data_IF_301995640282
#
_entry.id   IF_301995640282
#
_cell.length_a   1.000
_cell.length_b   1.000
_cell.length_c   1.000
_cell.angle_alpha   90.00
_cell.angle_beta   90.00
_cell.angle_gamma   90.00
#
_symmetry.space_group_name_H-M   'P 1'
#
loop_
_entity.id
_entity.type
_entity.pdbx_description
1 polymer ?
#
# COMPACT_ATOMS: atom_id res chain seq x y z
N UNK A 1 27.34 -2.16 3.39
CA UNK A 1 27.37 -3.74 2.82
C UNK A 1 25.98 -3.08 1.85
N UNK A 2 26.02 -2.64 0.23
CA UNK A 2 25.52 -2.64 -0.75
C UNK A 2 25.04 -4.12 -1.07
N UNK A 3 23.46 -4.20 -0.58
CA UNK A 3 22.49 -5.62 -1.24
C UNK A 3 22.44 -5.24 -2.91
N UNK A 4 23.40 -6.36 -3.50
CA UNK A 4 22.86 -5.93 -5.02
C UNK A 4 21.92 -6.05 -5.61
N UNK A 5 20.54 -6.88 -4.75
CA UNK A 5 19.64 -6.93 -5.45
C UNK A 5 18.67 -5.74 -5.12
N UNK A 6 18.71 -4.95 -4.35
CA UNK A 6 17.93 -4.24 -3.38
C UNK A 6 18.68 -2.71 -4.56
N UNK A 7 19.39 -2.52 -4.58
CA UNK A 7 20.13 -1.28 -5.62
C UNK A 7 20.59 -1.93 -6.80
N UNK A 8 20.43 -2.54 -7.74
CA UNK A 8 20.53 -2.65 -8.81
C UNK A 8 18.94 -2.52 -9.51
N UNK A 9 18.88 -1.36 -10.43
CA UNK A 9 18.02 -0.97 -11.16
C UNK A 9 16.87 -1.72 -12.26
N UNK A 10 18.18 -2.83 -12.19
CA UNK A 10 16.87 -4.07 -13.31
C UNK A 10 16.16 -5.33 -12.28
N UNK A 11 16.68 -5.39 -10.84
CA UNK A 11 16.04 -6.34 -10.07
C UNK A 11 14.33 -6.00 -9.97
N UNK A 12 13.77 -6.99 -9.84
CA UNK A 12 12.29 -7.26 -9.40
C UNK A 12 11.77 -6.57 -8.49
N UNK A 13 10.77 -6.57 -7.77
CA UNK A 13 10.22 -5.92 -6.64
C UNK A 13 8.43 -5.38 -6.62
N UNK A 14 8.29 -5.81 -5.57
CA UNK A 14 7.18 -5.70 -4.67
C UNK A 14 6.91 -5.45 -3.74
N UNK A 15 5.93 -4.16 -3.56
CA UNK A 15 5.80 -3.22 -2.52
C UNK A 15 4.01 -3.11 -1.95
N UNK A 16 3.81 -3.63 -0.85
CA UNK A 16 2.57 -3.41 0.26
C UNK A 16 2.54 -2.56 1.57
N UNK A 17 1.36 -1.71 1.49
CA UNK A 17 1.98 -0.80 2.62
C UNK A 17 0.52 -0.63 3.34
N UNK A 18 0.78 -0.46 4.54
CA UNK A 18 -0.78 0.03 5.55
C UNK A 18 -0.09 1.06 6.34
N UNK A 19 -1.15 1.96 7.16
CA UNK A 19 -1.07 2.84 7.73
C UNK A 19 -1.58 1.98 9.06
N UNK A 20 -1.00 2.32 10.17
CA UNK A 20 -1.57 1.43 11.32
C UNK A 20 -1.63 2.78 12.89
N UNK A 21 -2.58 2.62 13.09
CA UNK A 21 -3.39 3.60 13.63
C UNK A 21 -2.76 2.79 15.17
N UNK A 22 -3.12 1.76 15.48
CA UNK A 22 -2.51 0.76 16.32
C UNK A 22 -1.94 -0.26 16.56
N UNK A 23 -1.41 -0.84 17.64
CA UNK A 23 -0.81 -2.17 17.21
C UNK A 23 -1.28 -3.43 16.23
N UNK A 24 -0.58 -4.14 15.87
CA UNK A 24 -1.04 -5.30 14.86
C UNK A 24 -1.87 -6.27 16.04
N UNK A 25 -3.13 -6.87 15.22
CA UNK A 25 -3.83 -7.74 16.56
C UNK A 25 -2.73 -9.16 16.39
N UNK A 26 -3.37 -10.16 17.43
CA UNK A 26 -2.54 -11.33 17.58
C UNK A 26 -2.84 -12.32 16.20
N UNK A 27 -4.08 -12.00 15.22
CA UNK A 27 -4.13 -12.77 14.22
C UNK A 27 -3.13 -12.60 13.22
N UNK A 28 -3.19 -10.75 12.88
CA UNK A 28 -1.84 -10.78 12.15
C UNK A 28 -0.03 -10.58 12.66
N UNK A 29 -0.02 -11.05 13.90
CA UNK A 29 1.34 -11.31 14.65
C UNK A 29 1.04 -12.84 13.80
N UNK A 30 0.30 -13.67 13.32
CA UNK A 30 0.35 -15.07 13.18
C UNK A 30 0.43 -15.09 12.10
N UNK A 31 -0.08 -14.50 11.10
CA UNK A 31 0.41 -14.33 9.71
C UNK A 31 1.43 -13.99 9.44
N UNK A 32 2.09 -12.96 10.26
CA UNK A 32 3.70 -12.67 9.80
C UNK A 32 4.42 -13.69 9.65
N UNK A 33 4.41 -14.23 11.18
CA UNK A 33 5.09 -15.01 11.92
C UNK A 33 5.06 -15.97 11.17
N UNK A 34 3.59 -17.11 10.55
CA UNK A 34 3.50 -18.11 9.75
C UNK A 34 4.83 -18.30 8.52
N UNK A 35 4.37 -16.71 7.69
CA UNK A 35 4.59 -16.25 6.45
C UNK A 35 5.96 -16.25 6.15
N UNK A 36 6.15 -15.47 7.08
CA UNK A 36 7.98 -15.30 7.55
C UNK A 36 8.85 -16.62 7.65
N UNK A 37 8.61 -17.74 8.31
CA UNK A 37 8.90 -18.56 8.83
C UNK A 37 8.96 -19.53 7.98
N UNK A 38 8.10 -19.40 7.13
CA UNK A 38 7.71 -20.83 6.09
C UNK A 38 9.02 -21.26 5.57
N UNK A 39 9.56 -22.72 5.80
CA UNK A 39 10.93 -23.21 5.48
C UNK A 39 11.00 -23.26 3.91
N UNK A 40 9.94 -23.23 2.94
CA UNK A 40 10.45 -22.64 1.22
C UNK A 40 10.52 -20.90 0.78
N UNK A 41 10.19 -20.46 1.99
CA UNK A 41 10.81 -18.90 1.62
C UNK A 41 11.69 -18.61 2.02
N UNK A 42 12.91 -18.39 1.38
CA UNK A 42 14.24 -17.90 2.18
C UNK A 42 15.19 -16.54 1.32
N UNK A 43 13.78 -15.65 0.66
CA UNK A 43 14.53 -14.85 0.49
C UNK A 43 14.83 -13.30 1.22
N UNK A 44 16.42 -13.49 1.48
CA UNK A 44 17.29 -12.46 2.04
C UNK A 44 16.96 -10.66 2.14
N UNK A 45 15.78 -10.84 0.59
CA UNK A 45 15.89 -9.35 0.34
C UNK A 45 14.10 -9.19 0.21
N UNK A 46 13.53 -9.64 1.49
CA UNK A 46 12.49 -9.65 1.78
C UNK A 46 12.47 -8.99 3.06
N UNK A 47 11.78 -7.91 2.93
CA UNK A 47 11.59 -6.85 4.28
C UNK A 47 10.42 -6.26 5.00
N UNK A 48 9.74 -6.57 5.96
CA UNK A 48 8.95 -5.84 6.66
C UNK A 48 9.50 -4.64 7.47
N UNK A 49 9.16 -3.65 7.01
CA UNK A 49 9.12 -2.64 7.24
C UNK A 49 8.48 -1.57 8.34
N UNK A 50 8.86 -1.31 9.21
CA UNK A 50 7.76 -0.17 10.16
C UNK A 50 8.48 1.11 10.74
N UNK A 51 7.92 1.80 9.86
CA UNK A 51 8.19 3.61 9.98
C UNK A 51 7.47 4.09 11.34
N UNK A 52 8.13 4.60 12.23
CA UNK A 52 7.03 5.47 13.17
C UNK A 52 6.61 6.80 12.48
N UNK A 53 5.47 7.22 12.77
CA UNK A 53 4.62 8.28 12.72
C UNK A 53 3.94 8.97 13.49
N UNK A 54 3.63 9.60 13.62
CA UNK A 54 2.94 11.17 14.51
C UNK A 54 3.67 12.15 14.73
N UNK A 55 3.79 12.30 16.25
CA UNK A 55 3.82 13.90 16.38
C UNK A 55 3.74 14.64 15.58
N UNK A 56 4.62 16.17 14.13
CA UNK A 56 3.91 16.97 13.61
C UNK A 56 3.32 16.61 12.56
N UNK A 57 3.67 15.41 12.19
CA UNK A 57 2.85 14.81 10.92
C UNK A 57 1.05 14.41 11.01
N UNK A 58 0.87 14.43 12.45
CA UNK A 58 -0.37 14.16 12.82
C UNK A 58 -0.92 15.91 13.42
N UNK A 59 -0.07 16.62 13.24
CA UNK A 59 -0.93 18.05 13.80
C UNK A 59 -1.77 18.19 12.90
N UNK A 60 -1.37 18.46 11.21
CA UNK A 60 -2.12 19.01 10.44
C UNK A 60 -3.34 18.19 10.06
N UNK A 61 -4.36 18.87 10.06
CA UNK A 61 -5.91 17.78 9.44
C UNK A 61 -5.30 17.47 8.27
N UNK A 62 -6.02 16.18 7.78
CA UNK A 62 -6.09 15.67 6.63
C UNK A 62 -6.32 16.15 5.75
N UNK A 63 -6.96 16.80 5.32
CA UNK A 63 -7.77 17.88 4.04
C UNK A 63 -6.55 19.10 3.73
N UNK A 64 -5.42 19.48 4.74
CA UNK A 64 -4.45 20.02 4.37
C UNK A 64 -3.54 20.08 3.09
N UNK A 65 -3.34 18.72 2.70
CA UNK A 65 -2.26 18.21 2.29
C UNK A 65 -3.17 17.07 0.85
N UNK A 66 -2.50 16.95 -0.06
CA UNK A 66 -3.12 15.41 -0.66
C UNK A 66 -2.93 13.60 0.46
N UNK A 67 -1.48 14.33 1.52
CA UNK A 67 -1.37 13.01 2.49
C UNK A 67 -2.78 13.37 3.17
N UNK A 68 -3.33 12.01 3.04
CA UNK A 68 -4.37 12.47 4.42
C UNK A 68 -4.29 11.54 5.64
N UNK A 69 -3.01 10.78 5.82
CA UNK A 69 -3.25 9.78 6.73
C UNK A 69 -2.33 10.86 7.96
N UNK A 70 -3.33 11.23 9.13
CA UNK A 70 -2.55 12.25 10.10
C UNK A 70 -3.41 11.30 11.19
N UNK A 71 -3.21 9.89 11.41
CA UNK A 71 -3.30 9.64 12.94
C UNK A 71 -3.29 8.49 12.88
N UNK A 72 -2.23 8.12 12.33
CA UNK A 72 -1.68 6.76 12.09
C UNK A 72 -0.44 6.95 13.41
N UNK A 73 -0.18 5.63 14.44
CA UNK A 73 0.91 5.32 15.16
C UNK A 73 2.07 5.06 14.12
N UNK A 74 1.98 3.96 13.07
CA UNK A 74 3.18 3.99 12.09
C UNK A 74 2.79 3.74 10.99
N UNK A 75 3.70 3.19 9.86
CA UNK A 75 3.67 2.83 8.38
C UNK A 75 4.34 1.21 8.41
N UNK A 76 3.44 0.30 8.09
CA UNK A 76 3.79 -0.85 7.49
C UNK A 76 4.57 -0.88 6.25
N UNK A 77 5.28 -1.19 5.65
CA UNK A 77 5.98 -1.70 4.11
C UNK A 77 6.30 -2.89 4.08
N UNK A 78 5.61 -3.81 3.66
CA UNK A 78 6.27 -5.00 2.84
C UNK A 78 7.04 -5.20 1.77
N UNK A 79 8.07 -5.16 1.86
CA UNK A 79 8.68 -5.24 0.47
C UNK A 79 9.62 -6.35 0.10
N UNK A 80 9.49 -7.17 -1.44
CA UNK A 80 10.11 -8.26 -1.38
C UNK A 80 11.06 -8.05 -2.42
N UNK A 81 12.34 -8.39 -3.05
CA UNK A 81 12.93 -7.83 -4.00
C UNK A 81 13.60 -9.30 -4.62
N UNK A 82 13.81 -9.58 -6.09
CA UNK A 82 14.41 -10.72 -7.03
C UNK A 82 14.31 -10.36 -7.99
N UNK A 83 16.01 -10.95 -8.39
CA UNK A 83 16.59 -10.96 -9.91
C UNK A 83 15.33 -11.98 -10.77
N UNK A 84 15.51 -12.92 -10.98
CA UNK A 84 14.89 -13.71 -11.92
C UNK A 84 13.17 -13.24 -12.06
N UNK A 85 12.71 -13.38 -13.36
CA UNK A 85 11.71 -12.75 -13.92
C UNK A 85 10.89 -14.36 -13.76
N UNK A 86 11.76 -15.44 -13.97
CA UNK A 86 11.34 -16.63 -13.51
C UNK A 86 10.58 -17.05 -12.01
N UNK A 87 10.92 -16.46 -11.07
CA UNK A 87 10.42 -16.47 -9.70
C UNK A 87 9.41 -15.22 -9.24
N UNK A 88 8.69 -14.69 -10.79
CA UNK A 88 7.79 -13.50 -10.39
C UNK A 88 6.65 -14.22 -9.54
N UNK A 89 6.02 -15.28 -9.98
CA UNK A 89 4.74 -15.82 -9.86
C UNK A 89 4.53 -16.30 -8.19
N UNK A 90 6.18 -16.64 -7.28
CA UNK A 90 6.17 -17.19 -6.40
C UNK A 90 6.44 -16.14 -4.85
N UNK A 91 7.22 -15.17 -6.07
CA UNK A 91 7.29 -13.90 -4.63
C UNK A 91 6.21 -12.96 -4.80
N UNK A 92 5.52 -12.88 -5.67
CA UNK A 92 3.99 -12.22 -5.66
C UNK A 92 2.93 -13.02 -4.92
N UNK A 93 2.91 -14.68 -4.91
CA UNK A 93 1.82 -15.51 -4.22
C UNK A 93 2.00 -14.82 -2.53
N UNK A 94 3.44 -15.10 -2.25
CA UNK A 94 3.69 -15.03 -0.80
C UNK A 94 3.79 -13.55 -0.50
N UNK A 95 3.70 -12.58 -1.30
CA UNK A 95 3.48 -10.90 -0.55
C UNK A 95 1.75 -10.86 -0.65
N UNK A 96 1.61 -11.41 -1.72
CA UNK A 96 -0.67 -11.21 -1.55
C UNK A 96 -1.33 -12.34 -0.39
N UNK A 97 -0.43 -13.44 -0.32
CA UNK A 97 -1.22 -14.13 1.26
C UNK A 97 -0.75 -13.85 1.96
N UNK A 98 0.17 -12.97 2.23
CA UNK A 98 1.02 -12.18 3.77
C UNK A 98 -0.06 -11.31 3.68
N UNK A 99 -0.18 -10.23 2.58
CA UNK A 99 -0.91 -9.23 3.09
C UNK A 99 -2.12 -8.98 3.34
N UNK A 100 -3.28 -10.33 2.22
CA UNK A 100 -4.40 -10.58 2.33
C UNK A 100 -4.97 -11.40 4.04
N UNK A 101 -3.98 -11.97 4.02
CA UNK A 101 -3.60 -12.46 5.43
C UNK A 101 -3.81 -11.81 6.90
N UNK A 102 -3.05 -10.37 6.45
CA UNK A 102 -2.93 -9.83 7.73
C UNK A 102 -4.10 -9.11 7.54
N UNK A 103 -4.61 -8.60 6.27
CA UNK A 103 -5.95 -7.37 6.00
C UNK A 103 -7.60 -8.34 5.65
N UNK A 104 -7.01 -9.63 6.37
CA UNK A 104 -8.90 -10.74 6.26
C UNK A 104 -9.71 -10.01 7.13
N UNK A 105 -9.45 -9.43 8.01
CA UNK A 105 -11.08 -8.87 8.78
C UNK A 105 -11.71 -7.77 8.16
N UNK A 106 -10.56 -7.44 7.06
CA UNK A 106 -11.06 -6.34 6.20
C UNK A 106 -11.15 -6.29 4.66
N UNK A 107 -11.56 -7.47 4.30
CA UNK A 107 -11.27 -8.35 3.01
C UNK A 107 -10.47 -8.10 2.03
N UNK A 108 -8.89 -7.87 3.04
CA UNK A 108 -7.69 -7.82 2.12
C UNK A 108 -7.19 -6.82 1.71
N UNK A 109 -7.26 -5.79 2.64
CA UNK A 109 -7.15 -4.14 2.14
C UNK A 109 -7.15 -3.86 3.64
N UNK A 110 -6.14 -2.43 3.82
CA UNK A 110 -6.66 -1.25 5.08
C UNK A 110 -7.31 -0.84 4.84
N UNK A 111 -8.34 -1.09 5.25
CA UNK A 111 -9.45 -0.02 5.31
C UNK A 111 -9.87 1.28 6.16
N UNK A 112 -9.93 2.49 5.64
CA UNK A 112 -9.47 3.26 6.81
C UNK A 112 -10.35 2.91 8.18
N UNK A 113 -10.31 2.87 9.42
CA UNK A 113 -11.23 2.69 10.57
C UNK A 113 -10.13 2.91 11.80
N UNK A 114 -10.81 2.47 13.46
CA UNK A 114 -10.04 2.89 14.43
C UNK A 114 -8.56 2.12 14.71
N UNK A 115 -8.62 0.76 13.85
CA UNK A 115 -7.37 0.71 13.77
C UNK A 115 -6.37 0.81 12.32
N UNK A 116 -6.81 1.21 10.89
CA UNK A 116 -6.33 1.27 10.22
C UNK A 116 -6.53 2.66 9.62
N UNK A 117 -5.64 3.47 8.80
CA UNK A 117 -5.61 4.83 8.28
C UNK A 117 -5.78 4.23 6.80
N UNK A 118 -5.06 3.54 5.42
CA UNK A 118 -5.09 3.00 4.32
C UNK A 118 -3.56 3.35 3.89
N UNK A 119 -3.24 3.34 2.65
CA UNK A 119 -2.86 2.81 2.43
C UNK A 119 -1.48 3.77 1.97
N UNK A 120 -0.23 3.73 1.47
CA UNK A 120 0.78 4.95 1.42
C UNK A 120 0.84 4.89 -0.60
N UNK A 121 0.61 5.75 -0.73
CA UNK A 121 0.99 6.47 -2.37
C UNK A 121 1.64 5.98 -2.56
N UNK A 122 3.16 6.51 -2.63
CA UNK A 122 4.71 5.98 -3.30
C UNK A 122 4.69 4.83 -3.35
N UNK A 123 4.22 3.74 -2.54
CA UNK A 123 3.85 2.12 -3.22
C UNK A 123 2.63 1.93 -3.51
N UNK A 124 2.46 2.60 -5.13
CA UNK A 124 1.31 2.13 -5.23
C UNK A 124 0.53 0.63 -5.67
N UNK A 125 -0.21 -0.07 -5.49
CA UNK A 125 -0.13 -1.56 -5.14
C UNK A 125 -1.82 -1.68 -6.12
N UNK A 126 -1.77 -2.26 -7.44
CA UNK A 126 -2.44 -2.50 -8.58
C UNK A 126 -3.55 -3.43 -7.77
N UNK A 127 -3.28 -4.36 -6.81
CA UNK A 127 -4.61 -5.20 -6.30
C UNK A 127 -5.44 -4.61 -5.43
N UNK A 128 -5.10 -3.13 -4.70
CA UNK A 128 -6.10 -2.58 -4.37
C UNK A 128 -6.93 -2.21 -5.11
N UNK A 129 -7.12 -2.23 -6.63
CA UNK A 129 -8.12 -1.71 -7.92
C UNK A 129 -8.50 -3.48 -7.77
N UNK A 130 -8.36 -4.21 -7.96
CA UNK A 130 -8.40 -5.49 -8.12
C UNK A 130 -9.58 -5.95 -7.18
N UNK A 131 -10.73 -6.03 -7.72
CA UNK A 131 -11.91 -7.24 -6.67
C UNK A 131 -11.73 -8.24 -5.75
N UNK A 132 -10.84 -9.02 -7.17
CA UNK A 132 -10.72 -10.58 -6.68
C UNK A 132 -9.73 -10.43 -5.19
N UNK A 133 -8.76 -9.23 -5.43
CA UNK A 133 -7.96 -9.25 -3.83
C UNK A 133 -8.33 -8.25 -3.02
N UNK A 134 -8.72 -7.17 -3.21
CA UNK A 134 -9.40 -5.96 -2.67
C UNK A 134 -11.17 -6.09 -2.69
N UNK A 135 -11.86 -7.05 -1.56
CA UNK A 135 -12.84 -7.74 -1.51
C UNK A 135 -13.50 -6.69 -0.18
N UNK A 136 -12.77 -5.77 0.28
CA UNK A 136 -13.27 -4.71 1.20
C UNK A 136 -14.43 -4.07 0.96
N UNK A 137 -14.76 -3.91 -0.54
CA UNK A 137 -15.99 -2.88 -0.92
C UNK A 137 -15.50 -1.40 -0.98
N UNK A 138 -13.93 -1.07 -0.61
CA UNK A 138 -13.39 -0.27 -0.45
C UNK A 138 -12.52 0.30 -1.57
N UNK A 139 -13.17 1.17 -2.73
CA UNK A 139 -12.10 1.61 -3.32
C UNK A 139 -11.13 1.89 -3.44
N UNK A 140 -9.88 1.89 -4.35
CA UNK A 140 -8.72 1.96 -4.12
C UNK A 140 -8.38 3.46 -4.33
N UNK A 141 -9.13 4.44 -4.52
CA UNK A 141 -9.18 6.17 -4.23
C UNK A 141 -9.24 6.40 -2.70
N UNK A 142 -10.13 5.93 -2.13
CA UNK A 142 -10.09 6.00 -0.40
C UNK A 142 -9.40 5.03 0.26
N UNK A 143 -8.61 4.12 0.36
CA UNK A 143 -7.15 3.73 0.65
C UNK A 143 -6.71 4.63 0.60
N UNK A 144 -6.14 4.94 -0.22
CA UNK A 144 -5.05 5.98 -0.73
C UNK A 144 -5.48 7.50 -0.43
N UNK A 145 -6.38 7.89 -1.00
CA UNK A 145 -6.46 9.42 -0.05
C UNK A 145 -7.83 9.93 0.54
N UNK A 146 -8.27 8.66 0.74
CA UNK A 146 -9.85 9.16 1.65
C UNK A 146 -10.69 10.35 0.90
N UNK A 147 -11.52 11.22 1.68
CA UNK A 147 -11.69 11.83 1.21
C UNK A 147 -11.24 13.22 0.18
N UNK A 148 -10.12 13.56 -0.35
CA UNK A 148 -9.35 14.44 -0.42
C UNK A 148 -9.19 14.42 -1.91
N UNK A 149 -9.63 12.47 -2.43
CA UNK A 149 -9.31 12.33 -4.56
C UNK A 149 -10.36 13.34 -4.78
N UNK A 150 -11.51 13.63 -4.79
CA UNK A 150 -12.31 14.39 -5.71
C UNK A 150 -11.68 15.92 -5.97
N UNK A 151 -10.97 16.44 -4.70
CA UNK A 151 -10.14 17.26 -4.41
C UNK A 151 -9.07 17.54 -5.45
N UNK A 152 -8.54 16.15 -5.97
CA UNK A 152 -7.18 16.13 -6.64
C UNK A 152 -7.92 15.80 -7.43
N UNK A 153 -8.62 15.14 -8.69
CA UNK A 153 -9.49 15.21 -9.63
C UNK A 153 -9.41 17.09 -10.02
N UNK A 154 -9.82 17.46 -9.59
CA UNK A 154 -10.08 18.74 -9.59
C UNK A 154 -8.52 19.53 -9.94
N UNK A 155 -7.71 19.49 -9.19
CA UNK A 155 -5.99 19.89 -9.33
C UNK A 155 -6.26 19.08 -10.48
N UNK A 156 -6.08 17.90 -10.56
CA UNK A 156 -5.92 17.00 -12.30
C UNK A 156 -6.26 18.23 -13.29
N UNK A 157 -7.76 17.98 -13.26
CA UNK A 157 -8.65 18.84 -14.21
C UNK A 157 -7.56 20.25 -14.72
N UNK A 158 -7.25 20.70 -13.93
CA UNK A 158 -6.55 21.85 -13.62
C UNK A 158 -4.90 22.59 -14.13
N UNK A 159 -4.26 20.90 -14.11
CA UNK A 159 -3.15 20.89 -14.45
C UNK A 159 -2.35 20.17 -15.81
N UNK A 160 -3.10 19.05 -15.81
CA UNK A 160 -3.19 18.02 -16.67
C UNK A 160 -4.69 17.66 -17.55
N UNK A 161 -5.09 19.23 -17.81
CA UNK A 161 -6.67 18.77 -18.53
C UNK A 161 -6.53 17.74 -19.87
N UNK A 162 -5.14 17.23 -20.39
CA UNK A 162 -5.17 16.24 -21.60
C UNK A 162 -4.87 14.86 -21.00
N UNK A 163 -4.58 14.52 -19.69
CA UNK A 163 -4.30 13.39 -18.86
C UNK A 163 -3.42 12.83 -19.22
N UNK A 164 -2.20 13.67 -19.58
CA UNK A 164 -0.48 13.45 -20.05
C UNK A 164 -0.25 12.35 -19.56
N UNK A 165 -0.07 12.85 -17.44
CA UNK A 165 0.57 12.16 -16.76
C UNK A 165 -0.76 10.90 -16.44
N UNK A 166 -0.30 9.90 -16.65
CA UNK A 166 -0.88 8.42 -16.47
C UNK A 166 -0.91 7.37 -15.98
N UNK A 167 -1.04 6.71 -14.65
CA UNK A 167 -0.63 5.30 -14.37
C UNK A 167 -1.49 4.70 -13.76
N UNK A 168 -1.30 3.57 -13.69
CA UNK A 168 -2.94 2.38 -12.97
C UNK A 168 -3.69 3.17 -12.04
N UNK A 169 -2.72 3.59 -10.81
CA UNK A 169 -3.74 4.30 -9.64
C UNK A 169 -3.45 5.75 -9.63
N UNK A 170 -3.36 6.47 -11.10
CA UNK A 170 -3.14 7.77 -10.98
C UNK A 170 -4.32 8.85 -10.75
N UNK A 171 -3.85 10.15 -10.37
CA UNK A 171 -5.56 10.73 -10.15
C UNK A 171 -6.08 10.94 -11.91
N UNK A 172 -7.38 10.12 -11.69
CA UNK A 172 -8.41 10.59 -12.69
C UNK A 172 -8.83 12.17 -13.25
N UNK A 173 -9.19 12.27 -14.24
CA UNK A 173 -10.00 13.17 -14.74
C UNK A 173 -11.18 13.28 -13.87
N UNK A 174 -11.96 14.27 -13.55
CA UNK A 174 -13.28 14.09 -12.64
C UNK A 174 -14.65 13.76 -13.88
N UNK A 175 -15.27 12.79 -13.64
CA UNK A 175 -16.09 12.57 -14.65
C UNK A 175 -17.38 13.78 -15.07
N UNK A 176 -17.48 13.80 -16.93
CA UNK A 176 -18.16 15.10 -16.95
C UNK A 176 -19.10 15.59 -16.68
N UNK A 177 -19.54 16.19 -15.96
CA UNK A 177 -21.11 16.53 -15.26
C UNK A 177 -21.78 16.29 -16.76
N UNK A 178 -22.66 15.34 -16.49
CA UNK A 178 -23.71 15.03 -17.89
C UNK A 178 -25.03 15.52 -17.73
#
# INVERSE_FOLDING_TARGET
TDNPVITNPTSRGAHKSAYMNTRFTDDQIAVLYRQMSRPDFTNPNTMLVLFSFGGQVNASPPEATANVQRQSAFKLCLQTFWPDPADDEFYLAWERETYEGMFAATGGAPVPNAQFDGCYINYPDVDMADPARNRSGTGWQTLYFKGNYRRLQHAKAAWDPTNYFTHSLGIELPESAS
#
